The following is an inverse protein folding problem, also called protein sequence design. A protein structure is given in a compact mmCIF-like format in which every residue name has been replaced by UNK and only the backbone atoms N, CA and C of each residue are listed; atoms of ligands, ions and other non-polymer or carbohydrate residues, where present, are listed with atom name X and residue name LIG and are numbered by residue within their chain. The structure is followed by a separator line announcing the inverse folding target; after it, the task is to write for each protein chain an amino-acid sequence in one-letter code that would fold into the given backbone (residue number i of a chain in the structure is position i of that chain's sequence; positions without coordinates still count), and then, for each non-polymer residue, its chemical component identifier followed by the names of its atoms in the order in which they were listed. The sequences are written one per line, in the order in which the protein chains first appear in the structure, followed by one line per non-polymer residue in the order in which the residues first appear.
data_IF_666979074292
#
_entry.id   IF_666979074292
#
_cell.length_a   1.000
_cell.length_b   1.000
_cell.length_c   1.000
_cell.angle_alpha   90.00
_cell.angle_beta   90.00
_cell.angle_gamma   90.00
#
_symmetry.space_group_name_H-M   'P 1'
#
loop_
_entity.id
_entity.type
_entity.pdbx_description
1 polymer ?
#
# COMPACT_ATOMS: atom_id res chain seq x y z
N UNK A 1 12.10 -11.11 -15.73
CA UNK A 1 10.55 -10.91 -15.78
C UNK A 1 10.40 -9.72 -14.10
N UNK A 2 9.75 -9.21 -14.25
CA UNK A 2 9.54 -8.12 -12.78
C UNK A 2 8.19 -8.73 -12.21
N UNK A 3 8.37 -8.85 -11.09
CA UNK A 3 7.51 -9.09 -9.81
C UNK A 3 6.71 -7.48 -9.60
N UNK A 4 5.53 -7.59 -9.42
CA UNK A 4 4.98 -6.39 -8.80
C UNK A 4 4.02 -6.63 -7.78
N UNK A 5 3.48 -5.62 -6.97
CA UNK A 5 2.80 -5.95 -6.25
C UNK A 5 2.05 -4.08 -5.28
N UNK A 6 0.90 -4.31 -5.46
CA UNK A 6 0.30 -3.26 -4.72
C UNK A 6 -0.23 -3.10 -3.13
N UNK A 7 0.16 -2.06 -2.64
CA UNK A 7 -1.19 -1.96 -0.66
C UNK A 7 -1.26 -0.32 -1.06
N UNK A 8 -2.23 -0.41 -0.20
CA UNK A 8 -2.73 1.11 0.19
C UNK A 8 -2.40 1.15 2.03
N UNK A 9 -2.51 2.67 2.01
CA UNK A 9 -2.85 3.10 3.53
C UNK A 9 -4.09 3.95 3.20
N UNK A 10 -4.79 4.45 4.80
CA UNK A 10 -5.84 5.11 4.44
C UNK A 10 -4.66 6.63 5.49
N UNK A 11 -4.74 7.68 4.24
CA UNK A 11 -3.36 8.63 4.76
C UNK A 11 -4.33 9.43 6.19
N UNK A 12 -5.25 9.79 6.65
CA UNK A 12 -6.00 10.45 7.27
C UNK A 12 -5.75 9.71 8.59
N UNK A 13 -6.19 7.98 8.76
CA UNK A 13 -6.25 7.15 9.72
C UNK A 13 -4.48 6.75 10.03
N UNK A 14 -3.26 7.25 9.18
CA UNK A 14 -2.19 7.29 9.46
C UNK A 14 -1.65 8.56 10.27
N UNK A 15 -2.07 9.55 10.01
CA UNK A 15 -2.01 10.60 10.31
C UNK A 15 -2.96 10.84 11.80
N UNK A 16 -3.58 10.60 11.88
CA UNK A 16 -4.32 10.78 12.86
C UNK A 16 -3.86 9.68 14.43
N UNK A 17 -3.96 8.64 14.05
CA UNK A 17 -3.10 7.36 15.17
C UNK A 17 -1.57 7.48 15.37
N UNK A 18 -1.42 7.67 14.24
CA UNK A 18 0.44 7.65 13.99
C UNK A 18 0.91 9.22 14.15
N UNK A 19 0.49 10.01 13.68
CA UNK A 19 1.07 11.32 13.52
C UNK A 19 2.11 11.16 12.13
N UNK A 20 1.81 10.42 11.53
CA UNK A 20 3.17 9.73 10.05
C UNK A 20 2.35 10.44 8.91
N UNK A 21 2.97 10.84 7.65
CA UNK A 21 2.36 11.07 6.23
C UNK A 21 3.93 10.08 5.58
N UNK A 22 3.21 9.79 4.78
CA UNK A 22 3.94 8.81 3.43
C UNK A 22 4.96 10.02 3.08
N UNK A 23 6.19 9.62 3.05
CA UNK A 23 6.71 10.56 1.86
C UNK A 23 7.47 9.30 0.78
N UNK A 24 7.63 10.08 -0.52
CA UNK A 24 8.17 9.20 -1.32
C UNK A 24 9.61 9.26 -1.20
N UNK A 25 10.33 9.85 -0.73
CA UNK A 25 11.50 9.67 0.01
C UNK A 25 11.69 8.79 0.85
N UNK A 26 11.11 8.79 1.95
CA UNK A 26 11.37 7.22 2.55
C UNK A 26 11.04 6.20 2.30
N UNK A 27 9.69 5.70 0.98
CA UNK A 27 10.11 4.93 -0.12
C UNK A 27 10.95 4.87 -0.68
N UNK A 28 11.83 5.84 -1.45
CA UNK A 28 12.13 5.29 -2.26
C UNK A 28 13.73 5.08 -1.41
N UNK A 29 14.35 4.97 0.18
CA UNK A 29 14.81 4.80 0.71
C UNK A 29 14.90 3.43 1.31
N UNK A 30 13.64 3.30 1.58
CA UNK A 30 12.90 1.71 1.91
C UNK A 30 13.58 0.42 0.79
N UNK A 31 13.12 1.07 -0.29
CA UNK A 31 13.25 0.40 -1.79
C UNK A 31 14.23 0.39 -2.26
N UNK A 32 15.47 1.16 -1.92
CA UNK A 32 17.09 0.90 -2.48
C UNK A 32 17.66 0.04 -2.19
N UNK A 33 17.25 -0.50 -0.55
CA UNK A 33 18.17 -1.59 0.36
C UNK A 33 17.40 -2.60 0.13
N UNK A 34 16.45 -2.82 -0.73
CA UNK A 34 16.13 -4.37 -1.36
C UNK A 34 15.90 -4.29 -2.65
N UNK A 35 16.44 -3.32 -3.80
CA UNK A 35 16.95 -3.20 -4.84
C UNK A 35 15.45 -3.19 -5.80
N UNK A 36 14.38 -2.27 -4.90
CA UNK A 36 13.17 -2.91 -5.37
C UNK A 36 13.10 -1.26 -6.14
N UNK A 37 11.90 -1.02 -6.87
CA UNK A 37 11.01 0.67 -7.10
C UNK A 37 9.90 0.57 -6.52
N UNK A 38 9.63 1.46 -5.93
CA UNK A 38 8.18 2.10 -5.25
C UNK A 38 7.96 3.40 -6.19
N UNK A 39 6.17 3.33 -6.07
CA UNK A 39 5.58 4.63 -6.63
C UNK A 39 4.54 4.35 -5.50
N UNK A 40 3.91 6.01 -5.72
CA UNK A 40 2.79 6.73 -4.18
C UNK A 40 2.14 7.68 -5.08
N UNK A 41 1.10 6.95 -5.40
CA UNK A 41 -0.26 8.03 -6.00
C UNK A 41 -1.33 8.07 -4.99
N UNK A 42 -1.99 9.48 -4.65
CA UNK A 42 -3.17 9.43 -4.16
C UNK A 42 -4.31 8.82 -4.70
N UNK A 43 -5.03 8.48 -4.17
CA UNK A 43 -6.64 7.43 -4.87
C UNK A 43 -7.41 7.28 -4.14
N UNK A 44 -8.84 7.33 -4.44
CA UNK A 44 -9.87 7.58 -3.61
C UNK A 44 -10.73 5.54 -3.28
N UNK A 45 -11.19 5.25 -1.90
CA UNK A 45 -11.70 4.16 -2.16
C UNK A 45 -13.37 4.64 -1.92
N UNK A 46 -14.37 4.14 -2.78
CA UNK A 46 -15.61 4.45 -2.58
C UNK A 46 -16.43 3.49 -2.20
N UNK A 47 -17.24 3.07 -1.59
CA UNK A 47 -18.34 1.99 -1.49
C UNK A 47 -18.89 1.61 -2.38
N UNK A 48 -18.12 -0.20 -2.20
CA UNK A 48 -18.47 -1.24 -3.04
C UNK A 48 -20.30 -1.44 -3.26
N UNK A 49 -20.32 -1.21 -4.63
CA UNK A 49 -21.91 -1.33 -5.12
C UNK A 49 -22.88 -0.06 -5.21
N UNK A 50 -23.85 -0.37 -6.20
CA UNK A 50 -24.73 0.65 -6.32
C UNK A 50 -25.76 1.34 -4.94
N UNK A 51 -26.18 0.47 -4.45
CA UNK A 51 -26.85 0.69 -2.91
C UNK A 51 -25.98 1.26 -1.84
N UNK A 52 -24.91 0.84 -1.96
CA UNK A 52 -23.43 1.37 -0.93
C UNK A 52 -23.64 3.09 -0.91
N UNK A 53 -23.31 2.72 -2.48
CA UNK A 53 -23.12 4.51 -3.25
C UNK A 53 -23.76 5.32 -2.43
N UNK A 54 -25.17 4.89 -2.98
CA UNK A 54 -26.05 5.84 -2.49
C UNK A 54 -26.45 6.20 -1.00
N UNK A 55 -26.37 5.10 -0.05
CA UNK A 55 -26.51 5.21 1.47
C UNK A 55 -25.44 6.19 1.75
N UNK A 56 -24.17 5.85 1.76
CA UNK A 56 -23.07 6.89 1.99
C UNK A 56 -22.69 7.95 1.31
N UNK A 57 -23.64 8.24 0.57
CA UNK A 57 -23.97 9.62 -0.09
C UNK A 57 -22.49 10.00 -1.11
N UNK A 58 -22.19 8.62 -1.86
CA UNK A 58 -21.27 8.75 -2.43
C UNK A 58 -19.89 9.09 -1.36
N UNK A 59 -19.66 8.73 -0.53
CA UNK A 59 -18.34 8.74 0.38
C UNK A 59 -16.85 8.08 0.12
N UNK A 60 -16.27 9.06 -0.13
CA UNK A 60 -14.97 8.52 -0.28
C UNK A 60 -13.97 8.52 0.62
N UNK A 61 -12.84 7.76 0.94
CA UNK A 61 -12.11 7.43 1.83
C UNK A 61 -10.69 7.88 1.29
N UNK A 62 -9.73 8.79 1.18
CA UNK A 62 -8.63 9.21 0.51
C UNK A 62 -7.63 8.06 1.26
N UNK A 63 -6.96 7.44 0.05
CA UNK A 63 -6.08 6.65 0.03
C UNK A 63 -4.54 7.00 -0.42
N UNK A 64 -3.63 6.31 0.47
CA UNK A 64 -1.98 6.45 -0.88
C UNK A 64 -1.87 4.63 -0.84
N UNK A 65 -2.09 4.83 -2.78
CA UNK A 65 -1.76 3.49 -3.15
C UNK A 65 0.07 3.40 -3.40
N UNK A 66 0.75 2.15 -2.71
CA UNK A 66 1.99 2.28 -3.18
C UNK A 66 2.33 0.58 -3.97
N UNK A 67 2.76 0.75 -5.15
CA UNK A 67 3.12 0.53 -6.22
C UNK A 67 4.74 -0.09 -5.72
N UNK A 68 5.08 -1.49 -5.90
CA UNK A 68 6.20 -2.04 -5.57
C UNK A 68 6.87 -2.99 -6.50
N UNK A 69 7.90 -2.68 -7.16
CA UNK A 69 8.54 -3.72 -8.30
C UNK A 69 9.82 -3.75 -8.26
N UNK A 70 9.78 -5.25 -8.61
CA UNK A 70 11.42 -5.60 -8.06
C UNK A 70 11.70 -7.05 -9.19
N UNK A 71 12.38 -7.64 -9.01
CA UNK A 71 13.28 -8.36 -9.96
C UNK A 71 12.98 -9.72 -8.94
N UNK A 72 12.84 -10.00 -7.89
CA UNK A 72 12.49 -11.21 -7.21
C UNK A 72 11.25 -10.81 -6.11
N UNK A 73 10.85 -11.65 -5.92
CA UNK A 73 9.39 -11.58 -4.70
C UNK A 73 9.96 -11.52 -3.28
N UNK A 74 11.45 -11.82 -3.30
CA UNK A 74 12.28 -11.39 -1.78
C UNK A 74 12.40 -10.46 -1.53
N UNK A 75 13.06 -9.40 -2.76
CA UNK A 75 12.92 -7.89 -2.90
C UNK A 75 11.84 -7.26 -2.34
N UNK A 76 10.57 -7.91 -2.51
CA UNK A 76 9.26 -7.36 -2.34
C UNK A 76 8.95 -7.11 -1.07
N UNK A 77 9.16 -8.66 -0.77
CA UNK A 77 9.19 -8.88 0.76
C UNK A 77 9.53 -7.99 1.35
N UNK A 78 11.47 -8.10 1.52
CA UNK A 78 11.70 -7.18 2.34
C UNK A 78 11.34 -5.63 2.26
N UNK A 79 11.10 -5.38 0.84
CA UNK A 79 10.62 -3.37 1.06
C UNK A 79 9.04 -3.82 1.57
N UNK A 80 8.03 -4.50 1.85
CA UNK A 80 7.04 -4.67 2.64
C UNK A 80 7.21 -4.46 3.52
N UNK A 81 8.45 -4.91 4.30
CA UNK A 81 9.19 -5.26 5.62
C UNK A 81 9.03 -3.86 6.06
N UNK A 82 10.01 -3.13 5.43
CA UNK A 82 10.31 -1.93 5.78
C UNK A 82 9.34 -0.92 5.64
N UNK A 83 8.36 -1.04 4.92
CA UNK A 83 7.38 -0.08 4.58
C UNK A 83 6.38 -0.59 6.12
N UNK A 84 6.13 -1.67 6.43
CA UNK A 84 5.28 -1.91 7.30
C UNK A 84 5.94 -1.84 8.75
N UNK A 85 7.46 -1.95 8.68
CA UNK A 85 8.23 -1.33 10.59
C UNK A 85 8.07 0.18 10.65
N UNK A 86 8.18 0.99 9.41
CA UNK A 86 7.89 2.16 9.58
C UNK A 86 6.49 3.20 9.76
N UNK A 87 5.39 2.58 8.70
CA UNK A 87 4.28 3.33 8.32
C UNK A 87 3.01 2.08 9.20
N UNK A 88 3.48 0.90 10.09
CA UNK A 88 2.40 0.03 10.70
C UNK A 88 1.65 -1.34 9.29
N UNK A 89 1.06 -1.69 9.60
CA UNK A 89 0.23 -2.21 9.00
C UNK A 89 -0.74 -1.52 7.89
N UNK A 90 -0.39 -2.46 6.53
CA UNK A 90 -0.81 -1.80 5.58
C UNK A 90 -2.04 -2.80 4.74
N UNK A 91 -3.17 -2.01 3.94
CA UNK A 91 -4.27 -2.51 3.93
C UNK A 91 -4.07 -3.38 1.92
N UNK A 92 -5.01 -3.90 1.15
CA UNK A 92 -4.64 -4.97 0.07
C UNK A 92 -5.76 -4.71 -0.45
N UNK A 93 -5.62 -4.66 -1.69
CA UNK A 93 -6.99 -4.46 -2.91
C UNK A 93 -7.44 -6.13 -2.96
N UNK A 94 -8.93 -6.37 -3.28
CA UNK A 94 -9.35 -7.48 -4.16
C UNK A 94 -8.64 -7.41 -5.51
N UNK A 95 -7.94 -8.24 -5.53
CA UNK A 95 -7.58 -8.95 -6.93
C UNK A 95 -5.84 -9.15 -6.95
N UNK A 96 -5.38 -9.83 -8.45
CA UNK A 96 -4.27 -10.36 -8.40
C UNK A 96 -3.06 -9.29 -8.26
N UNK A 97 -3.34 -8.14 -8.39
CA UNK A 97 -2.31 -6.90 -8.04
C UNK A 97 -1.73 -6.99 -6.93
N UNK A 98 -2.90 -6.91 -5.78
CA UNK A 98 -2.13 -7.53 -4.42
C UNK A 98 -1.75 -9.28 -3.86
N UNK A 99 -1.76 -10.01 -4.97
CA UNK A 99 -1.55 -11.52 -4.43
C UNK A 99 -0.16 -11.79 -3.96
N UNK A 100 0.92 -10.82 -4.01
CA UNK A 100 2.32 -11.34 -3.54
C UNK A 100 1.88 -10.36 -2.01
N UNK A 101 1.87 -8.89 -1.88
CA UNK A 101 1.57 -8.26 -0.79
C UNK A 101 0.13 -8.98 0.46
N UNK A 102 -0.71 -9.84 -0.21
CA UNK A 102 -1.45 -10.67 0.80
C UNK A 102 -0.98 -11.78 0.90
N UNK A 103 0.04 -12.60 0.05
CA UNK A 103 0.44 -13.61 0.86
C UNK A 103 1.70 -13.59 1.84
N UNK A 104 1.92 -12.34 1.88
CA UNK A 104 2.79 -11.82 2.78
C UNK A 104 2.34 -11.14 4.25
N UNK A 105 1.24 -10.47 4.26
CA UNK A 105 0.62 -9.81 5.37
C UNK A 105 0.47 -10.38 6.43
N UNK A 106 0.78 -11.62 6.91
CA UNK A 106 0.89 -11.99 8.56
C UNK A 106 2.37 -12.35 8.48
N UNK A 107 3.27 -12.02 7.69
CA UNK A 107 4.61 -13.20 7.68
C UNK A 107 6.06 -11.53 7.46
N UNK A 108 5.31 -10.45 7.43
CA UNK A 108 5.95 -9.20 7.53
C UNK A 108 5.34 -8.50 8.87
#
# INVERSE_FOLDING_TARGET
MSFSTTIYYFVNDLFRLRGQRITIKDLEEIASRSGSRVSAMPDKLGAPGVMSRILLKAYQIDIMRITIEAESEEAIRETLRGIKALYGPYETFRGKESSIAKKYKDSV
#
